data_IF_521207510311
#
_entry.id   IF_521207510311
#
_cell.length_a   1.000
_cell.length_b   1.000
_cell.length_c   1.000
_cell.angle_alpha   90.00
_cell.angle_beta   90.00
_cell.angle_gamma   90.00
#
_symmetry.space_group_name_H-M   'P 1'
#
loop_
_entity.id
_entity.type
_entity.pdbx_description
1 polymer ?
#
# COMPACT_ATOMS: atom_id res chain seq x y z
N UNK A 1 10.55 -49.47 -63.39
CA UNK A 1 9.46 -49.52 -62.86
C UNK A 1 9.34 -49.65 -61.73
N UNK A 2 10.01 -48.33 -60.48
CA UNK A 2 8.79 -48.14 -59.60
C UNK A 2 8.61 -48.88 -58.98
N UNK A 3 8.13 -48.98 -57.07
CA UNK A 3 8.46 -48.28 -56.37
C UNK A 3 8.78 -48.82 -55.27
N UNK A 4 9.43 -48.21 -53.75
CA UNK A 4 8.88 -46.86 -53.33
C UNK A 4 9.10 -47.11 -51.83
N UNK A 5 9.46 -45.79 -51.01
CA UNK A 5 9.91 -45.63 -49.92
C UNK A 5 9.71 -46.32 -48.97
N UNK A 6 10.51 -46.39 -48.01
CA UNK A 6 10.01 -46.39 -46.44
C UNK A 6 11.22 -45.40 -45.75
N UNK A 7 9.98 -44.19 -45.62
CA UNK A 7 10.98 -43.44 -44.15
C UNK A 7 10.59 -43.25 -43.36
N UNK A 8 11.87 -43.53 -42.10
CA UNK A 8 11.20 -43.70 -40.33
C UNK A 8 10.57 -42.71 -39.90
N UNK A 9 9.05 -42.44 -39.47
CA UNK A 9 8.19 -41.26 -39.04
C UNK A 9 8.98 -40.54 -38.06
N UNK A 10 8.80 -39.08 -38.19
CA UNK A 10 8.70 -37.96 -37.41
C UNK A 10 7.83 -38.12 -36.05
N UNK A 11 8.31 -39.39 -35.25
CA UNK A 11 6.99 -39.04 -34.00
C UNK A 11 7.83 -39.12 -33.00
N UNK A 12 9.65 -38.84 -32.70
CA UNK A 12 9.25 -38.31 -31.34
C UNK A 12 9.43 -36.65 -31.13
N UNK A 13 9.77 -35.85 -32.02
CA UNK A 13 9.75 -34.88 -32.00
C UNK A 13 8.28 -34.47 -31.44
N UNK A 14 7.24 -34.67 -32.06
CA UNK A 14 6.05 -34.45 -31.98
C UNK A 14 4.70 -35.15 -30.58
N UNK A 15 6.05 -35.66 -29.77
CA UNK A 15 5.52 -36.46 -28.58
C UNK A 15 6.39 -35.57 -27.35
N UNK A 16 7.49 -34.82 -27.71
CA UNK A 16 8.69 -34.38 -26.68
C UNK A 16 7.44 -32.54 -26.55
N UNK A 17 7.02 -32.49 -27.85
CA UNK A 17 6.69 -31.06 -27.77
C UNK A 17 5.32 -30.94 -27.36
N UNK A 18 4.63 -32.09 -27.29
CA UNK A 18 2.92 -32.64 -26.59
C UNK A 18 3.41 -33.08 -24.91
N UNK A 19 4.79 -33.44 -24.59
CA UNK A 19 4.58 -33.09 -22.93
C UNK A 19 5.34 -32.10 -22.54
N UNK A 20 6.03 -31.81 -23.34
CA UNK A 20 6.13 -30.02 -22.72
C UNK A 20 5.03 -29.05 -22.88
N UNK A 21 4.11 -29.23 -23.44
CA UNK A 21 2.60 -28.66 -23.20
C UNK A 21 1.68 -29.00 -22.18
N UNK A 22 1.68 -30.44 -22.09
CA UNK A 22 1.15 -31.05 -20.51
C UNK A 22 2.01 -30.56 -19.78
N UNK A 23 3.33 -30.29 -19.78
CA UNK A 23 3.43 -29.95 -18.31
C UNK A 23 3.39 -28.88 -18.17
N UNK A 24 3.61 -27.86 -19.09
CA UNK A 24 3.06 -25.93 -18.88
C UNK A 24 1.68 -26.37 -18.14
N UNK A 25 0.42 -26.99 -18.63
CA UNK A 25 -0.64 -26.96 -18.44
C UNK A 25 -0.75 -27.51 -17.42
N UNK A 26 -0.18 -28.49 -16.81
CA UNK A 26 -0.14 -28.98 -15.46
C UNK A 26 0.58 -28.13 -14.51
N UNK A 27 1.50 -27.58 -14.26
CA UNK A 27 2.03 -26.29 -13.80
C UNK A 27 1.50 -25.14 -13.91
N UNK A 28 0.59 -24.85 -14.90
CA UNK A 28 -0.31 -23.77 -14.98
C UNK A 28 -1.67 -23.79 -14.24
N UNK A 29 -2.07 -25.12 -14.09
CA UNK A 29 -3.06 -25.71 -13.18
C UNK A 29 -2.79 -25.98 -11.59
N UNK A 30 -1.83 -26.46 -11.31
CA UNK A 30 -1.54 -26.62 -9.95
C UNK A 30 -1.03 -25.12 -9.29
N UNK A 31 -0.35 -24.22 -10.23
CA UNK A 31 -0.23 -22.50 -9.58
C UNK A 31 -1.87 -21.92 -9.46
N UNK A 32 -2.56 -22.51 -10.11
CA UNK A 32 -4.46 -21.91 -10.10
C UNK A 32 -4.99 -22.90 -8.76
N UNK A 33 -5.01 -23.71 -8.54
CA UNK A 33 -5.29 -24.67 -7.30
C UNK A 33 -4.58 -24.16 -6.41
N UNK A 34 -3.35 -24.01 -6.33
CA UNK A 34 -2.54 -23.37 -5.10
C UNK A 34 -3.13 -22.03 -4.86
N UNK A 35 -3.58 -21.08 -5.85
CA UNK A 35 -4.04 -19.74 -5.46
C UNK A 35 -5.32 -19.92 -5.29
N UNK A 36 -6.16 -20.76 -5.43
CA UNK A 36 -7.42 -20.95 -5.23
C UNK A 36 -7.92 -21.40 -3.58
N UNK A 37 -6.68 -22.52 -3.12
CA UNK A 37 -6.88 -22.64 -1.82
C UNK A 37 -6.28 -21.99 -1.09
N UNK A 38 -5.19 -20.40 -1.19
CA UNK A 38 -4.59 -19.46 -0.58
C UNK A 38 -5.91 -18.91 -0.22
N UNK A 39 -6.52 -18.00 -1.47
CA UNK A 39 -7.99 -18.02 -1.61
C UNK A 39 -8.98 -18.20 -0.46
N UNK A 40 -9.04 -19.26 -0.80
CA UNK A 40 -10.28 -19.67 -0.18
C UNK A 40 -9.56 -20.00 1.91
N UNK A 41 -8.69 -19.88 2.06
CA UNK A 41 -7.85 -19.84 3.54
C UNK A 41 -7.65 -18.25 3.98
N UNK A 42 -7.42 -17.61 3.29
CA UNK A 42 -7.95 -15.64 3.08
C UNK A 42 -9.04 -15.84 3.54
N UNK A 43 -10.03 -15.95 2.73
CA UNK A 43 -11.40 -15.84 3.02
C UNK A 43 -11.87 -16.25 4.54
N UNK A 44 -11.33 -17.46 4.41
CA UNK A 44 -11.95 -18.13 5.93
C UNK A 44 -11.18 -17.63 7.05
N UNK A 45 -10.64 -16.86 6.77
CA UNK A 45 -9.56 -16.13 7.96
C UNK A 45 -10.37 -15.07 8.41
N UNK A 46 -10.75 -14.03 7.17
CA UNK A 46 -11.45 -12.81 7.09
C UNK A 46 -12.70 -13.30 7.69
N UNK A 47 -13.24 -14.04 7.08
CA UNK A 47 -15.26 -14.69 7.29
C UNK A 47 -15.17 -14.94 8.64
N UNK A 48 -14.61 -15.31 9.76
CA UNK A 48 -14.21 -15.76 10.85
C UNK A 48 -14.91 -15.05 11.78
N UNK A 49 -14.16 -13.51 11.39
CA UNK A 49 -14.15 -12.44 12.27
C UNK A 49 -15.37 -11.45 11.84
N UNK A 50 -16.82 -12.28 11.52
CA UNK A 50 -17.91 -11.53 11.06
C UNK A 50 -17.57 -9.77 11.57
N UNK A 51 -17.66 -9.12 10.50
CA UNK A 51 -18.13 -7.46 10.29
C UNK A 51 -19.23 -7.66 9.11
N UNK A 52 -20.10 -8.20 9.25
CA UNK A 52 -21.43 -7.87 8.20
C UNK A 52 -21.19 -6.53 7.28
N UNK A 53 -21.48 -7.13 6.25
CA UNK A 53 -21.84 -6.07 5.08
C UNK A 53 -22.70 -4.94 5.51
N UNK A 54 -23.14 -4.96 6.44
CA UNK A 54 -24.60 -4.12 6.79
C UNK A 54 -24.53 -2.52 6.89
N UNK A 55 -23.00 -2.57 7.16
CA UNK A 55 -22.28 -0.80 7.34
C UNK A 55 -22.67 -0.11 6.28
N UNK A 56 -22.26 -0.44 4.88
CA UNK A 56 -22.73 0.17 3.45
C UNK A 56 -24.03 0.94 3.40
N UNK A 57 -25.13 0.66 4.19
CA UNK A 57 -26.87 0.92 3.96
C UNK A 57 -27.33 1.76 5.01
N UNK A 58 -26.04 2.12 6.23
CA UNK A 58 -26.38 3.17 7.04
C UNK A 58 -25.28 4.49 7.20
N UNK A 59 -26.61 5.51 7.11
CA UNK A 59 -25.73 7.08 7.26
C UNK A 59 -25.13 7.81 8.48
N UNK A 60 -25.03 6.38 9.49
CA UNK A 60 -25.04 6.97 10.44
C UNK A 60 -22.97 6.94 11.03
N UNK A 61 -22.07 7.73 11.14
CA UNK A 61 -20.89 7.96 11.58
C UNK A 61 -20.19 7.22 12.51
N UNK A 62 -21.33 7.48 13.53
CA UNK A 62 -20.79 7.11 15.15
C UNK A 62 -20.80 5.80 15.69
N UNK A 63 -21.15 4.99 14.59
CA UNK A 63 -21.33 3.07 14.87
C UNK A 63 -19.95 2.83 15.29
N UNK A 64 -19.63 2.60 16.54
CA UNK A 64 -18.59 1.79 17.51
C UNK A 64 -18.42 0.33 16.37
N UNK A 65 -17.10 1.15 15.46
CA UNK A 65 -16.83 -0.48 14.59
C UNK A 65 -16.38 -1.61 15.93
N UNK A 66 -17.09 -2.77 15.60
CA UNK A 66 -16.27 -3.38 16.90
C UNK A 66 -14.86 -3.63 16.49
N UNK A 67 -14.05 -3.13 16.91
CA UNK A 67 -12.58 -3.86 16.79
C UNK A 67 -12.48 -5.56 17.14
N UNK A 68 -12.03 -6.21 15.69
CA UNK A 68 -12.33 -6.93 15.68
C UNK A 68 -10.90 -7.72 16.42
N UNK A 69 -10.57 -8.55 17.19
CA UNK A 69 -9.04 -9.39 17.85
C UNK A 69 -8.70 -10.04 16.90
N UNK A 70 -7.52 -9.72 16.61
CA UNK A 70 -6.77 -11.35 15.71
C UNK A 70 -5.64 -12.23 16.29
N UNK A 71 -5.86 -13.35 16.45
CA UNK A 71 -4.74 -13.88 17.70
C UNK A 71 -3.58 -13.87 16.65
N UNK A 72 -2.02 -14.21 17.69
CA UNK A 72 -0.85 -13.46 16.84
C UNK A 72 -0.50 -14.76 15.36
N UNK A 73 -1.10 -15.84 15.39
CA UNK A 73 -0.90 -16.86 14.73
C UNK A 73 -1.73 -16.81 13.17
N UNK A 74 -2.69 -16.49 13.72
CA UNK A 74 -3.66 -16.08 12.39
C UNK A 74 -3.01 -14.62 11.57
N UNK A 75 -2.47 -13.75 12.44
CA UNK A 75 -1.10 -12.47 11.79
C UNK A 75 -0.17 -13.13 11.27
N UNK A 76 0.09 -14.23 11.47
CA UNK A 76 1.43 -14.77 10.80
C UNK A 76 1.05 -15.68 9.88
N UNK A 77 0.02 -15.93 9.89
CA UNK A 77 -0.62 -16.73 8.39
C UNK A 77 -1.13 -16.30 7.39
N UNK A 78 -2.04 -14.75 7.67
CA UNK A 78 -2.37 -13.57 6.93
C UNK A 78 -0.93 -12.73 6.40
N UNK A 79 0.15 -12.57 7.25
CA UNK A 79 1.40 -12.35 6.70
C UNK A 79 2.13 -13.10 5.76
N UNK A 80 1.97 -14.21 5.96
CA UNK A 80 2.89 -15.11 4.99
C UNK A 80 1.86 -15.65 3.59
N UNK A 81 0.61 -15.44 3.73
CA UNK A 81 -0.18 -15.13 2.51
C UNK A 81 -0.33 -14.22 1.63
N UNK A 82 -0.39 -13.11 2.25
CA UNK A 82 -0.20 -11.67 1.53
C UNK A 82 0.97 -11.91 0.90
N UNK A 83 2.56 -12.12 2.15
CA UNK A 83 3.88 -11.63 0.95
C UNK A 83 3.95 -12.78 -0.05
N UNK A 84 3.24 -13.72 0.26
CA UNK A 84 4.06 -14.92 -1.30
C UNK A 84 2.83 -14.50 -2.60
N UNK A 85 2.08 -14.59 -2.04
CA UNK A 85 0.83 -14.42 -3.03
C UNK A 85 0.61 -13.35 -4.36
N UNK A 86 0.59 -13.31 -5.68
CA UNK A 86 0.55 -11.80 -6.23
C UNK A 86 -0.74 -12.04 -6.87
N UNK A 87 -1.30 -11.65 -6.46
CA UNK A 87 -2.65 -10.67 -7.35
C UNK A 87 -2.80 -9.74 -8.43
N UNK A 88 -2.97 -10.02 -9.72
CA UNK A 88 -3.39 -8.82 -10.66
C UNK A 88 -3.74 -7.65 -10.45
N UNK A 89 -3.22 -6.53 -10.45
CA UNK A 89 -3.37 -5.44 -9.91
C UNK A 89 -4.97 -4.76 -9.96
N UNK A 90 -5.97 -5.30 -11.01
CA UNK A 90 -7.66 -4.85 -11.09
C UNK A 90 -8.12 -6.11 -9.94
N UNK A 91 -7.46 -7.32 -9.57
CA UNK A 91 -8.19 -8.04 -8.71
C UNK A 91 -8.95 -7.60 -7.42
N UNK A 92 -10.28 -7.92 -7.53
CA UNK A 92 -11.35 -7.73 -6.76
C UNK A 92 -11.09 -7.63 -4.96
N UNK A 93 -10.37 -8.52 -4.60
CA UNK A 93 -9.89 -8.75 -3.32
C UNK A 93 -9.60 -8.01 -2.57
N UNK A 94 -8.61 -7.44 -3.27
CA UNK A 94 -8.23 -5.72 -2.57
C UNK A 94 -8.84 -5.25 -1.84
N UNK A 95 -10.01 -4.70 -2.28
CA UNK A 95 -11.35 -4.25 -1.71
C UNK A 95 -11.38 -4.86 -0.17
N UNK A 96 -12.17 -6.16 -0.36
CA UNK A 96 -12.57 -6.49 1.11
C UNK A 96 -10.83 -6.57 1.94
N UNK A 97 -9.70 -7.09 1.44
CA UNK A 97 -9.04 -7.88 2.07
C UNK A 97 -8.31 -5.95 2.74
N UNK A 98 -7.60 -4.87 2.27
CA UNK A 98 -7.62 -4.02 2.53
C UNK A 98 -8.56 -2.93 3.86
N UNK A 99 -9.94 -3.43 3.37
CA UNK A 99 -10.90 -2.89 4.69
C UNK A 99 -10.54 -3.89 5.72
N UNK A 100 -10.63 -4.93 5.63
CA UNK A 100 -10.91 -5.76 6.90
C UNK A 100 -9.46 -5.43 7.21
N UNK A 101 -8.62 -5.84 6.62
CA UNK A 101 -6.98 -5.70 7.73
C UNK A 101 -6.94 -4.40 8.48
N UNK A 102 -7.38 -3.49 7.91
CA UNK A 102 -7.45 -1.90 8.32
C UNK A 102 -8.05 -1.78 9.72
N UNK A 103 -9.07 -2.44 9.57
CA UNK A 103 -10.47 -2.51 10.65
C UNK A 103 -9.81 -4.03 11.71
N UNK A 104 -8.64 -4.19 11.63
CA UNK A 104 -8.40 -5.52 12.24
C UNK A 104 -7.54 -4.27 13.38
N UNK A 105 -7.79 -5.28 14.98
CA UNK A 105 -6.99 -4.35 15.90
C UNK A 105 -6.16 -5.73 16.64
N UNK A 106 -4.97 -5.67 16.91
CA UNK A 106 -4.12 -7.13 16.85
C UNK A 106 -4.32 -6.79 18.54
N UNK A 107 -4.72 -8.35 19.21
CA UNK A 107 -4.48 -8.78 20.76
C UNK A 107 -3.13 -9.21 20.86
N UNK A 108 -2.12 -8.02 21.10
CA UNK A 108 -0.94 -8.81 21.76
C UNK A 108 -1.09 -9.29 23.33
N UNK A 109 -0.99 -10.34 23.98
CA UNK A 109 -0.47 -10.19 24.93
C UNK A 109 0.37 -9.84 25.84
N UNK A 110 1.03 -9.16 25.14
CA UNK A 110 2.14 -8.05 25.83
C UNK A 110 1.23 -6.72 26.44
N UNK A 111 1.18 -6.55 27.93
CA UNK A 111 0.84 -5.42 28.33
C UNK A 111 1.73 -4.15 27.27
N UNK A 112 0.93 -3.94 26.25
CA UNK A 112 1.10 -2.33 25.89
C UNK A 112 0.33 -1.40 26.59
N UNK A 113 0.37 -0.62 27.34
CA UNK A 113 -0.38 0.90 27.92
C UNK A 113 -1.35 0.91 26.37
N UNK A 114 -2.34 0.86 26.50
CA UNK A 114 -3.69 1.50 25.54
C UNK A 114 -3.46 3.32 26.77
N UNK A 115 -2.91 4.03 25.62
CA UNK A 115 -3.02 5.17 25.77
C UNK A 115 -4.06 5.38 24.74
N UNK A 116 -5.06 5.41 25.58
CA UNK A 116 -6.32 6.42 25.79
C UNK A 116 -6.10 7.42 25.17
N UNK A 117 -6.15 7.46 23.98
CA UNK A 117 -6.44 8.80 23.94
C UNK A 117 -7.35 9.84 23.03
N UNK A 118 -8.12 10.15 24.27
CA UNK A 118 -8.91 10.84 24.03
C UNK A 118 -9.27 12.05 23.04
N UNK A 119 -8.51 11.54 21.75
CA UNK A 119 -8.98 12.12 20.74
C UNK A 119 -10.37 12.22 20.79
N UNK A 120 -11.20 13.50 21.44
CA UNK A 120 -12.82 13.54 21.40
C UNK A 120 -12.94 12.78 19.53
N UNK A 121 -13.84 11.75 19.62
CA UNK A 121 -13.88 11.05 18.40
C UNK A 121 -15.42 11.98 18.10
N UNK A 122 -15.18 13.38 17.62
CA UNK A 122 -16.22 14.06 16.51
C UNK A 122 -16.37 13.09 15.28
N UNK A 123 -18.33 12.38 15.78
CA UNK A 123 -18.82 11.38 15.14
C UNK A 123 -18.30 12.64 13.92
N UNK A 124 -18.42 11.98 12.47
CA UNK A 124 -18.25 12.52 11.23
C UNK A 124 -19.16 13.00 10.52
N UNK A 125 -19.98 14.01 11.31
CA UNK A 125 -21.10 14.26 11.13
C UNK A 125 -21.23 14.99 9.88
N UNK A 126 -22.01 14.32 8.98
CA UNK A 126 -22.62 14.59 7.58
C UNK A 126 -23.29 16.11 7.73
N UNK A 127 -22.67 17.11 7.77
CA UNK A 127 -22.95 18.35 7.33
C UNK A 127 -23.00 18.14 5.88
N UNK A 128 -24.38 17.70 5.40
CA UNK A 128 -24.45 17.74 3.88
C UNK A 128 -24.55 19.06 3.38
N UNK A 129 -23.35 19.81 3.47
CA UNK A 129 -23.46 20.75 2.84
C UNK A 129 -23.87 21.01 1.71
N UNK A 130 -25.03 22.21 1.77
CA UNK A 130 -25.62 22.02 0.40
C UNK A 130 -24.44 22.17 -0.89
N UNK A 131 -24.94 21.14 -1.72
CA UNK A 131 -24.17 21.11 -2.92
C UNK A 131 -24.07 22.27 -3.75
N UNK A 132 -25.14 23.34 -3.51
CA UNK A 132 -25.43 24.29 -4.70
C UNK A 132 -24.42 25.50 -4.28
N UNK A 133 -24.32 25.92 -2.77
CA UNK A 133 -24.03 27.39 -2.92
C UNK A 133 -22.24 27.90 -1.95
N UNK A 134 -21.82 26.63 -1.87
CA UNK A 134 -20.58 26.20 -1.34
C UNK A 134 -19.95 25.76 -2.21
N UNK A 135 -20.33 25.11 -3.57
CA UNK A 135 -19.50 25.02 -4.96
C UNK A 135 -18.24 26.22 -5.42
N UNK A 136 -19.06 27.46 -5.32
CA UNK A 136 -18.23 28.15 -5.69
C UNK A 136 -17.16 28.98 -4.39
N UNK A 137 -17.37 28.70 -3.76
CA UNK A 137 -16.43 29.10 -2.72
C UNK A 137 -15.35 27.90 -2.15
N UNK A 138 -15.45 27.00 -2.77
CA UNK A 138 -14.55 25.96 -2.20
C UNK A 138 -13.66 25.53 -3.88
N UNK A 139 -14.59 26.00 -5.25
CA UNK A 139 -14.04 25.99 -6.44
C UNK A 139 -13.23 27.19 -6.24
N UNK A 140 -13.21 28.28 -5.92
CA UNK A 140 -11.83 28.98 -5.59
C UNK A 140 -10.63 28.55 -4.80
N UNK A 141 -11.20 28.03 -3.87
CA UNK A 141 -10.15 27.06 -2.81
C UNK A 141 -9.42 26.12 -3.43
N UNK A 142 -9.53 25.33 -4.58
CA UNK A 142 -9.47 23.82 -5.00
C UNK A 142 -8.06 23.98 -5.72
N UNK A 143 -7.50 25.04 -5.69
CA UNK A 143 -6.42 26.05 -6.66
C UNK A 143 -5.35 25.51 -5.54
N UNK A 144 -5.43 25.06 -4.28
CA UNK A 144 -4.72 25.13 -3.12
C UNK A 144 -4.80 23.97 -2.67
N UNK A 145 -3.55 23.23 -2.11
CA UNK A 145 -3.72 22.14 -1.21
C UNK A 145 -3.85 22.48 0.38
N UNK A 146 -3.98 21.27 0.95
CA UNK A 146 -4.10 21.65 2.36
C UNK A 146 -2.28 21.68 3.10
N UNK A 147 -1.99 22.18 4.15
CA UNK A 147 -0.86 22.77 4.46
C UNK A 147 0.01 21.68 4.68
N UNK A 148 -0.26 20.33 5.25
CA UNK A 148 0.15 19.12 5.31
C UNK A 148 0.85 18.45 4.45
N UNK A 149 0.57 18.87 3.05
CA UNK A 149 0.91 18.12 1.66
C UNK A 149 1.98 18.80 1.13
N UNK A 150 3.12 17.64 0.58
CA UNK A 150 3.71 18.49 0.27
C UNK A 150 3.40 18.46 -1.29
N UNK A 151 3.53 19.73 -1.94
CA UNK A 151 3.26 19.94 -3.22
C UNK A 151 4.30 19.54 -4.13
N UNK A 152 5.53 19.58 -3.45
CA UNK A 152 6.45 19.02 -4.83
C UNK A 152 6.41 17.58 -4.76
N UNK A 153 6.11 17.34 -4.34
CA UNK A 153 6.01 15.11 -4.38
C UNK A 153 4.94 14.67 -4.73
N UNK A 154 3.32 15.48 -5.78
CA UNK A 154 2.27 15.22 -5.71
C UNK A 154 2.21 13.90 -6.58
N UNK A 155 1.28 13.19 -6.38
CA UNK A 155 1.26 11.62 -6.91
C UNK A 155 -0.17 11.04 -7.29
N UNK A 156 -0.54 11.47 -8.51
CA UNK A 156 -1.88 11.08 -9.40
C UNK A 156 -2.11 9.57 -9.75
N UNK A 157 -0.70 9.22 -9.83
CA UNK A 157 -0.80 7.38 -10.81
C UNK A 157 -1.94 7.79 -12.13
N UNK A 158 -2.55 6.86 -11.64
CA UNK A 158 -3.45 6.81 -12.71
C UNK A 158 -5.22 7.43 -12.75
N UNK A 159 -5.15 7.93 -11.84
CA UNK A 159 -6.64 8.63 -11.37
C UNK A 159 -6.83 9.55 -12.89
N UNK A 160 -8.48 9.84 -13.32
CA UNK A 160 -8.73 10.90 -13.66
C UNK A 160 -8.67 12.34 -13.87
N UNK A 161 -8.00 12.93 -14.42
CA UNK A 161 -7.84 14.36 -14.27
C UNK A 161 -8.50 15.11 -14.05
N UNK A 162 -9.76 15.13 -14.81
CA UNK A 162 -11.17 15.74 -14.41
C UNK A 162 -11.78 15.35 -13.07
N UNK A 163 -12.20 13.81 -12.52
CA UNK A 163 -12.44 13.87 -11.39
C UNK A 163 -11.95 13.35 -10.79
N UNK A 164 -10.83 12.33 -10.88
CA UNK A 164 -10.18 11.58 -9.54
C UNK A 164 -9.34 12.45 -9.14
N UNK A 165 -8.90 13.58 -9.54
CA UNK A 165 -7.84 14.50 -9.25
C UNK A 165 -8.64 15.68 -7.86
N UNK A 166 -10.18 15.67 -8.61
CA UNK A 166 -10.87 16.99 -7.95
C UNK A 166 -11.77 16.11 -6.55
N UNK A 167 -11.59 14.54 -6.42
CA UNK A 167 -12.13 14.10 -5.19
C UNK A 167 -10.76 13.92 -4.31
N UNK A 168 -9.72 13.02 -4.97
CA UNK A 168 -7.92 13.68 -4.12
C UNK A 168 -8.25 14.71 -3.02
N UNK A 169 -8.41 15.40 -3.89
CA UNK A 169 -8.53 17.34 -3.29
C UNK A 169 -9.31 17.31 -2.09
N UNK A 170 -11.07 17.06 -2.62
CA UNK A 170 -11.78 16.64 -1.30
C UNK A 170 -11.56 16.42 -0.44
N UNK A 171 -10.88 15.02 -0.42
CA UNK A 171 -10.56 14.04 0.31
C UNK A 171 -9.87 14.57 1.49
N UNK A 172 -8.70 14.99 0.59
CA UNK A 172 -7.26 15.79 2.14
C UNK A 172 -8.18 17.13 2.50
N UNK A 173 -8.66 17.53 1.57
CA UNK A 173 -9.39 19.09 2.55
C UNK A 173 -10.20 18.92 3.77
N UNK A 174 -11.05 17.75 3.55
CA UNK A 174 -11.73 17.20 4.31
C UNK A 174 -11.13 16.28 5.45
N UNK A 175 -10.37 15.72 5.17
CA UNK A 175 -8.96 15.09 6.28
C UNK A 175 -8.60 16.34 6.96
N UNK A 176 -8.07 17.42 6.69
CA UNK A 176 -7.54 18.62 7.09
C UNK A 176 -8.52 19.22 8.15
N UNK A 177 -10.06 19.65 7.84
CA UNK A 177 -11.20 19.81 8.71
C UNK A 177 -10.86 19.10 10.07
N UNK A 178 -10.98 17.74 10.14
CA UNK A 178 -11.26 17.12 10.98
C UNK A 178 -9.98 16.84 11.98
N UNK A 179 -8.56 17.48 11.48
CA UNK A 179 -7.21 16.87 12.09
C UNK A 179 -6.71 18.28 12.08
N UNK A 180 -6.88 19.09 12.59
CA UNK A 180 -6.09 20.63 12.68
C UNK A 180 -4.73 20.32 13.01
N UNK A 181 -4.37 19.63 13.88
CA UNK A 181 -2.91 19.21 14.57
C UNK A 181 -2.22 18.67 13.51
N UNK A 182 -2.38 18.13 12.24
CA UNK A 182 -1.89 17.58 11.00
C UNK A 182 -1.10 18.92 10.37
N UNK A 183 0.11 18.71 10.58
CA UNK A 183 0.63 20.06 9.77
C UNK A 183 1.96 19.62 9.52
N UNK A 184 2.36 18.02 8.87
CA UNK A 184 2.88 17.89 8.07
C UNK A 184 2.99 16.42 7.57
N UNK A 185 2.39 15.77 6.48
CA UNK A 185 2.13 14.45 6.24
C UNK A 185 2.50 13.96 4.67
N UNK A 186 3.43 13.70 4.41
CA UNK A 186 3.77 13.75 2.87
C UNK A 186 3.57 12.22 2.69
N UNK A 187 2.74 11.65 2.79
CA UNK A 187 2.48 10.26 2.54
C UNK A 187 0.66 10.36 2.55
N UNK A 188 0.50 11.08 2.66
CA UNK A 188 -1.47 11.19 3.28
C UNK A 188 -2.12 11.02 1.92
N UNK A 189 -1.21 12.33 0.60
CA UNK A 189 -1.69 12.72 -0.61
C UNK A 189 -1.39 11.05 -1.09
N UNK A 190 0.12 10.51 -1.95
CA UNK A 190 -0.21 9.66 -2.44
C UNK A 190 -0.28 8.53 -1.93
N UNK A 191 -0.92 7.92 -0.75
CA UNK A 191 -1.85 7.19 0.20
C UNK A 191 -3.10 7.36 -0.35
N UNK A 192 -3.96 8.61 -0.57
CA UNK A 192 -4.81 8.72 -0.76
C UNK A 192 -5.05 8.66 -2.25
N UNK A 193 -4.46 9.02 -3.10
CA UNK A 193 -4.63 8.40 -4.53
C UNK A 193 -4.28 7.27 -4.68
N UNK A 194 -3.58 6.15 -4.18
CA UNK A 194 -3.62 4.88 -4.61
C UNK A 194 -4.71 4.34 -3.86
N UNK A 195 -5.20 4.43 -2.77
CA UNK A 195 -6.65 4.01 -2.28
C UNK A 195 -8.04 4.60 -3.00
N UNK A 196 -8.07 5.26 -3.69
CA UNK A 196 -8.88 5.80 -4.56
C UNK A 196 -9.21 5.05 -6.11
N UNK A 197 -8.19 4.35 -6.60
CA UNK A 197 -8.15 3.06 -7.29
C UNK A 197 -9.12 2.07 -6.79
N UNK A 198 -9.51 1.68 -5.60
CA UNK A 198 -10.06 0.38 -5.29
C UNK A 198 -10.96 1.21 -4.22
N UNK A 199 -11.26 2.34 -4.14
CA UNK A 199 -12.65 2.37 -3.04
C UNK A 199 -13.25 3.68 -3.57
N UNK A 200 -13.96 4.16 -3.11
CA UNK A 200 -14.66 5.27 -2.89
C UNK A 200 -14.09 6.62 -1.90
N UNK A 201 -14.56 7.64 -1.98
CA UNK A 201 -14.19 8.91 -1.35
C UNK A 201 -14.70 8.79 0.18
N UNK A 202 -15.63 8.17 0.85
CA UNK A 202 -16.03 8.30 2.18
C UNK A 202 -15.24 6.25 2.74
N UNK A 203 -15.03 5.61 1.59
CA UNK A 203 -14.35 4.38 2.16
C UNK A 203 -12.99 5.03 2.02
N UNK A 204 -12.45 5.61 1.54
CA UNK A 204 -11.03 6.19 1.97
C UNK A 204 -10.39 7.10 2.57
N UNK A 205 -11.58 7.95 3.34
CA UNK A 205 -11.61 9.30 4.20
C UNK A 205 -11.45 7.93 5.63
N UNK A 206 -12.81 6.74 5.38
CA UNK A 206 -12.48 6.05 6.54
C UNK A 206 -10.72 5.07 6.47
N UNK A 207 -10.39 4.65 5.72
CA UNK A 207 -9.10 4.23 5.29
C UNK A 207 -8.02 4.91 6.16
N UNK A 208 -8.11 6.12 5.38
CA UNK A 208 -7.05 7.20 6.12
C UNK A 208 -7.31 7.79 7.54
N UNK A 209 -8.07 7.57 7.89
CA UNK A 209 -8.35 7.99 9.24
C UNK A 209 -7.48 6.49 10.50
N UNK A 210 -8.18 5.38 10.06
CA UNK A 210 -7.47 4.34 10.40
C UNK A 210 -6.34 4.21 10.56
N UNK A 211 -5.18 4.44 9.45
CA UNK A 211 -3.87 4.64 9.14
C UNK A 211 -3.59 5.32 10.28
N UNK A 212 -3.89 6.88 10.09
CA UNK A 212 -3.53 7.86 11.45
C UNK A 212 -3.87 7.20 12.88
N UNK A 213 -5.11 6.60 13.45
CA UNK A 213 -5.21 5.92 14.68
C UNK A 213 -4.25 5.13 14.61
N UNK A 214 -3.44 4.61 14.04
CA UNK A 214 -2.40 3.00 14.21
C UNK A 214 -0.98 3.80 13.94
N UNK A 215 -0.80 5.34 13.39
CA UNK A 215 0.66 5.68 13.70
C UNK A 215 1.62 5.31 12.22
N UNK A 216 0.72 5.07 11.39
CA UNK A 216 1.43 4.43 9.87
C UNK A 216 1.29 5.72 8.88
N UNK A 217 1.04 6.86 8.90
CA UNK A 217 1.10 7.67 7.69
C UNK A 217 2.81 8.35 8.11
N UNK A 218 3.62 7.86 8.67
CA UNK A 218 5.12 8.18 8.67
C UNK A 218 5.23 9.49 8.77
N UNK A 219 4.73 10.41 9.40
CA UNK A 219 4.82 11.69 10.12
C UNK A 219 3.34 12.46 9.84
N UNK A 220 3.52 13.30 11.14
CA UNK A 220 1.74 14.09 11.04
C UNK A 220 2.65 15.57 11.39
N UNK A 221 3.66 15.64 11.73
CA UNK A 221 4.49 16.75 11.46
C UNK A 221 5.78 16.79 10.72
N UNK A 222 6.42 18.02 10.54
CA UNK A 222 7.40 18.05 10.32
C UNK A 222 8.85 17.60 11.07
N UNK A 223 8.82 17.42 12.76
CA UNK A 223 9.44 16.85 12.98
C UNK A 223 9.76 15.33 13.02
N UNK A 224 8.38 14.43 13.09
CA UNK A 224 8.37 13.57 12.90
C UNK A 224 8.48 12.73 11.64
N UNK A 225 8.69 13.57 10.59
CA UNK A 225 9.19 13.41 9.81
C UNK A 225 10.88 12.89 9.48
N UNK A 226 11.16 14.15 9.87
CA UNK A 226 12.96 14.38 9.85
C UNK A 226 13.30 13.30 10.88
N UNK A 227 12.29 12.44 11.96
CA UNK A 227 12.91 11.90 12.98
C UNK A 227 12.86 10.28 11.97
N UNK A 228 11.85 10.33 11.14
CA UNK A 228 11.79 9.35 10.17
C UNK A 228 13.08 8.85 8.90
N UNK A 229 13.40 9.82 8.48
CA UNK A 229 14.54 9.77 7.48
C UNK A 229 15.81 9.99 8.47
N UNK A 230 15.69 9.96 9.49
CA UNK A 230 16.99 9.63 10.57
C UNK A 230 17.29 7.74 10.68
N UNK A 231 15.39 7.47 11.40
CA UNK A 231 15.36 6.32 11.42
C UNK A 231 15.70 5.85 10.17
N UNK A 232 15.55 5.93 8.81
CA UNK A 232 15.88 5.12 7.45
C UNK A 232 17.52 5.02 7.58
N UNK A 233 17.82 6.52 7.81
CA UNK A 233 19.27 6.91 7.89
C UNK A 233 20.23 5.74 8.75
N UNK A 234 19.85 5.55 9.64
CA UNK A 234 20.16 4.64 10.72
C UNK A 234 19.99 3.38 10.73
N UNK A 235 18.69 2.97 10.02
CA UNK A 235 19.02 1.44 9.76
C UNK A 235 19.77 0.96 8.50
N UNK A 236 19.80 2.09 7.32
CA UNK A 236 21.05 1.43 6.30
C UNK A 236 22.62 1.84 6.68
N UNK A 237 22.81 2.05 7.70
CA UNK A 237 24.07 2.08 8.14
C UNK A 237 24.25 0.85 9.32
N UNK A 238 22.85 0.44 9.71
CA UNK A 238 23.09 -0.93 10.29
C UNK A 238 23.08 -2.27 9.31
N UNK A 239 22.90 -1.87 8.29
CA UNK A 239 22.11 -3.20 7.48
C UNK A 239 22.93 -3.69 6.46
N UNK A 240 23.40 -2.24 5.59
CA UNK A 240 24.36 -2.26 4.20
C UNK A 240 24.82 -0.84 4.71
N UNK A 241 26.07 -1.56 5.06
CA UNK A 241 27.09 0.12 6.07
C UNK A 241 27.81 -0.15 4.85
N UNK A 242 28.27 -0.80 3.78
CA UNK A 242 29.12 -0.22 2.35
C UNK A 242 28.44 0.85 1.36
N UNK A 243 27.26 0.22 1.57
CA UNK A 243 26.58 1.40 0.99
C UNK A 243 25.94 2.50 1.55
N UNK A 244 25.69 3.14 2.93
CA UNK A 244 25.28 4.14 3.11
C UNK A 244 27.00 4.92 3.28
N UNK A 245 28.18 4.04 3.53
CA UNK A 245 29.66 4.78 3.27
C UNK A 245 30.23 5.41 2.24
N UNK A 246 29.82 5.08 0.58
CA UNK A 246 29.39 4.99 -0.19
C UNK A 246 28.63 6.49 -0.53
N UNK A 247 27.60 6.61 -0.14
CA UNK A 247 26.36 7.55 0.27
C UNK A 247 27.07 8.52 0.65
N UNK A 248 27.99 8.85 2.10
CA UNK A 248 28.47 10.03 2.41
C UNK A 248 29.63 10.46 1.77
N UNK A 249 30.39 9.09 0.84
CA UNK A 249 31.44 9.71 0.34
C UNK A 249 31.21 10.43 -0.73
N UNK A 250 30.05 10.15 -1.78
CA UNK A 250 29.51 10.65 -3.31
C UNK A 250 28.61 11.71 -2.96
N UNK A 251 27.80 12.28 -1.91
CA UNK A 251 26.87 12.91 -1.94
C UNK A 251 27.24 14.19 -0.98
N UNK A 252 27.38 15.45 -1.28
CA UNK A 252 27.94 16.31 -0.03
C UNK A 252 26.31 16.75 0.78
N UNK A 253 25.50 16.55 0.13
CA UNK A 253 23.91 16.95 1.23
C UNK A 253 23.54 15.88 1.24
N UNK A 254 24.05 14.85 2.27
CA UNK A 254 23.45 13.50 2.84
C UNK A 254 21.51 13.60 3.32
N UNK A 255 21.59 14.87 4.22
CA UNK A 255 20.24 15.44 4.82
C UNK A 255 19.11 14.87 3.85
N UNK A 256 19.46 15.85 2.14
CA UNK A 256 18.06 15.71 1.27
C UNK A 256 18.28 14.35 0.48
N UNK A 257 19.60 13.64 0.64
CA UNK A 257 19.34 12.44 -0.06
C UNK A 257 17.98 11.30 0.97
N UNK A 258 18.34 11.58 2.14
CA UNK A 258 18.06 10.48 3.07
C UNK A 258 16.54 11.48 3.08
N UNK A 259 16.33 11.99 2.86
CA UNK A 259 14.81 12.75 3.07
C UNK A 259 13.88 12.38 1.66
N UNK A 260 14.68 11.54 0.47
CA UNK A 260 14.15 11.57 -0.72
C UNK A 260 13.90 9.76 -0.44
N UNK A 261 13.93 8.89 0.32
CA UNK A 261 13.95 7.67 0.28
C UNK A 261 12.43 7.33 0.61
N UNK A 262 11.59 7.87 0.73
CA UNK A 262 10.06 7.60 0.91
C UNK A 262 9.74 7.70 -0.67
N UNK A 263 10.01 9.10 -1.40
CA UNK A 263 9.77 9.03 -2.71
C UNK A 263 10.35 8.55 -4.12
N UNK A 264 11.48 7.49 -3.53
CA UNK A 264 11.74 6.34 -4.40
C UNK A 264 10.73 4.88 -4.04
N UNK A 265 10.05 4.95 -3.24
CA UNK A 265 8.61 3.98 -3.47
C UNK A 265 7.55 5.06 -3.99
N UNK A 266 6.83 5.88 -3.63
CA UNK A 266 5.70 6.37 -4.01
C UNK A 266 5.60 7.26 -5.41
N UNK A 267 6.69 7.53 -5.99
CA UNK A 267 7.27 8.71 -6.72
C UNK A 267 7.27 7.58 -8.37
N UNK A 268 8.40 6.60 -8.06
CA UNK A 268 9.64 6.43 -9.07
C UNK A 268 9.08 4.38 -9.25
N UNK A 269 8.57 3.86 -8.65
CA UNK A 269 8.38 2.51 -8.41
C UNK A 269 7.26 2.08 -9.64
N UNK A 270 6.84 1.53 -10.27
CA UNK A 270 5.70 1.12 -11.34
C UNK A 270 4.59 0.55 -10.27
N UNK A 271 3.04 1.24 -10.59
CA UNK A 271 2.72 0.79 -9.86
C UNK A 271 2.05 0.10 -9.42
N UNK A 272 2.24 -1.40 -10.37
CA UNK A 272 1.91 -2.97 -9.73
C UNK A 272 2.82 -3.35 -8.75
N UNK A 273 4.26 -2.24 -8.61
CA UNK A 273 4.73 -2.96 -7.59
C UNK A 273 4.86 -2.10 -6.22
N UNK A 274 3.49 -1.02 -6.28
CA UNK A 274 3.03 0.28 -5.00
C UNK A 274 2.11 -0.85 -4.62
N UNK A 275 1.22 -1.41 -5.73
CA UNK A 275 -0.04 -2.11 -5.02
C UNK A 275 0.49 -3.49 -4.21
N UNK A 276 1.62 -3.66 -4.78
CA UNK A 276 1.77 -5.11 -4.15
C UNK A 276 2.51 -4.70 -2.42
N UNK A 277 3.03 -3.71 -2.72
CA UNK A 277 4.14 -3.03 -1.57
C UNK A 277 2.66 -2.81 -0.32
N UNK A 278 1.73 -2.02 -0.81
CA UNK A 278 0.81 -1.85 -0.05
C UNK A 278 -0.25 -3.13 0.71
N UNK A 279 -0.43 -3.94 -0.41
CA UNK A 279 -1.04 -5.56 0.47
C UNK A 279 -0.49 -5.65 1.88
N UNK A 280 1.08 -5.81 1.68
CA UNK A 280 2.02 -5.89 3.22
C UNK A 280 1.92 -4.69 3.96
N UNK A 281 1.87 -3.38 3.66
CA UNK A 281 2.33 -2.06 4.45
C UNK A 281 0.54 -1.89 5.40
N UNK A 282 -0.41 -2.59 4.68
CA UNK A 282 -2.05 -2.65 5.54
C UNK A 282 -1.77 -3.38 6.39
N UNK A 283 -0.92 -5.03 6.22
CA UNK A 283 -1.06 -5.55 7.56
C UNK A 283 -0.08 -4.89 8.43
N UNK A 284 1.42 -4.94 8.05
CA UNK A 284 2.52 -4.95 8.38
C UNK A 284 3.09 -3.73 9.25
N UNK A 285 2.38 -2.44 8.65
CA UNK A 285 2.52 -0.75 9.36
C UNK A 285 4.17 -0.26 8.80
N UNK A 286 4.73 0.93 8.69
CA UNK A 286 5.54 0.99 8.19
C UNK A 286 6.85 0.81 7.73
N UNK A 287 7.08 -0.57 8.85
CA UNK A 287 8.35 -1.22 8.10
C UNK A 287 8.58 -1.65 7.34
N UNK A 288 7.53 -1.91 6.93
CA UNK A 288 7.54 -2.24 5.14
C UNK A 288 8.34 -1.26 4.05
N UNK A 289 7.62 -0.08 4.30
CA UNK A 289 8.50 0.94 3.47
C UNK A 289 10.25 1.45 3.76
N UNK A 290 10.51 0.67 5.00
CA UNK A 290 12.02 1.00 5.39
C UNK A 290 12.82 0.20 4.33
N UNK A 291 11.75 -1.36 4.76
CA UNK A 291 12.30 -2.52 3.85
C UNK A 291 12.83 -2.40 2.56
N UNK A 292 11.73 -1.66 2.10
CA UNK A 292 11.48 -1.96 0.22
C UNK A 292 12.86 -0.78 0.79
N UNK A 293 12.90 0.94 1.08
CA UNK A 293 13.82 1.81 0.61
C UNK A 293 15.03 1.75 0.83
N UNK A 294 15.34 0.41 1.85
CA UNK A 294 17.05 -0.06 1.86
C UNK A 294 17.36 -0.93 0.82
N UNK A 295 15.92 -1.63 0.34
CA UNK A 295 16.85 -2.49 -0.54
C UNK A 295 16.59 -1.81 -2.05
N UNK A 296 15.92 -0.86 -2.25
CA UNK A 296 16.46 -0.23 -3.01
C UNK A 296 17.06 0.92 -3.80
N UNK A 297 18.12 1.40 -2.09
CA UNK A 297 18.99 2.15 -2.37
C UNK A 297 20.34 1.05 -2.38
N UNK A 298 20.23 -0.01 -1.35
CA UNK A 298 21.26 -0.94 -1.74
C UNK A 298 21.25 -1.45 -2.89
N UNK A 299 20.16 -1.67 -3.76
CA UNK A 299 20.24 -2.15 -5.20
C UNK A 299 20.71 -1.09 -6.03
N UNK A 300 20.52 0.22 -6.36
CA UNK A 300 20.68 1.39 -7.16
C UNK A 300 22.27 1.21 -6.84
N UNK A 301 22.63 1.59 -5.64
CA UNK A 301 24.47 1.37 -5.50
C UNK A 301 25.19 0.27 -5.83
N UNK A 302 24.70 -0.75 -5.52
CA UNK A 302 25.35 -1.76 -6.08
C UNK A 302 25.52 -1.97 -7.98
N UNK A 303 24.40 -1.41 -8.66
CA UNK A 303 24.71 -1.24 -9.77
C UNK A 303 24.91 -0.31 -9.99
N UNK A 304 25.27 1.25 -9.91
CA UNK A 304 26.11 1.92 -9.97
C UNK A 304 27.17 1.76 -9.79
N UNK A 305 28.03 0.80 -8.18
CA UNK A 305 28.94 0.81 -8.17
C UNK A 305 29.67 -0.18 -9.10
N UNK A 306 28.68 -1.21 -9.57
CA UNK A 306 29.21 -2.11 -10.98
C UNK A 306 29.57 -0.63 -12.25
N UNK A 307 28.93 -0.07 -12.36
CA UNK A 307 28.86 0.30 -14.08
C UNK A 307 30.38 1.41 -14.39
N UNK A 308 31.12 2.17 -12.72
CA UNK A 308 32.46 2.53 -12.47
C UNK A 308 33.61 1.06 -12.38
N UNK A 309 33.33 0.00 -12.51
CA UNK A 309 34.46 -0.69 -12.45
C UNK A 309 34.39 -1.87 -14.10
N UNK A 310 33.11 -1.35 -14.76
CA UNK A 310 33.41 -1.75 -16.56
C UNK A 310 33.94 -0.29 -16.94
#
# INVERSE_FOLDING_TARGET
>A
MADGNSHPFNNDVIADDTIAQLRKQLSHQQQQHQHNSKHKDLIDLLSSNHTSNHFLNSIDPSINISSQAITDDDFNRLKSIIRSTIWPIDHLIRRQLWMNILTLNRVSTSKQHRITHHTSQTPLSTSTITIDSSLHSLTSKLSQWPNFVDITNLCFYHLTESRGCLLLQHILFTFALHHPDLTYCPALEPLSALLLHYFNEHEVLYLINRLLIKHWLCGETRLQWEANCNVFKKLLKIYYKSTADVIELRYTNTKVFYQEWFWWIFRYLPFAYLVKIMDCFLLEGPKILYRIGLALVHLFIKYVISIHYC
#
